data_IF_101367339686
#
_entry.id   IF_101367339686
#
_cell.length_a   1.000
_cell.length_b   1.000
_cell.length_c   1.000
_cell.angle_alpha   90.00
_cell.angle_beta   90.00
_cell.angle_gamma   90.00
#
_symmetry.space_group_name_H-M   'P 1'
#
loop_
_entity.id
_entity.type
_entity.pdbx_description
1 polymer ?
#
# COMPACT_ATOMS: atom_id res chain seq x y z
N UNK A 1 -11.62 7.84 1.31
CA UNK A 1 -12.78 6.80 0.64
C UNK A 1 -13.63 7.25 1.39
N UNK A 2 -13.88 6.80 2.11
CA UNK A 2 -15.15 6.29 2.71
C UNK A 2 -16.17 8.06 2.80
N UNK A 3 -15.73 8.76 3.12
CA UNK A 3 -16.11 10.04 3.35
C UNK A 3 -16.63 10.40 1.75
N UNK A 4 -16.10 10.04 0.83
CA UNK A 4 -16.62 10.39 -0.24
C UNK A 4 -17.37 9.58 -0.82
N UNK A 5 -17.46 8.33 -0.37
CA UNK A 5 -18.77 7.73 -0.46
C UNK A 5 -19.73 8.30 0.04
N UNK A 6 -19.88 8.17 1.22
CA UNK A 6 -21.09 8.90 1.97
C UNK A 6 -21.67 10.09 1.28
N UNK A 7 -20.81 11.27 1.03
CA UNK A 7 -21.66 11.90 0.50
C UNK A 7 -22.04 11.96 -0.93
N UNK A 8 -21.91 11.00 -1.60
CA UNK A 8 -22.29 10.29 -2.61
C UNK A 8 -23.59 10.28 -3.14
N UNK A 9 -24.51 10.68 -4.27
CA UNK A 9 -25.52 9.66 -4.41
C UNK A 9 -25.61 8.46 -4.27
N UNK A 10 -24.62 7.51 -4.26
CA UNK A 10 -24.51 6.08 -4.08
C UNK A 10 -24.05 5.76 -2.37
N UNK A 11 -24.30 6.89 -1.54
CA UNK A 11 -24.09 7.11 -0.14
C UNK A 11 -25.05 5.61 0.43
N UNK A 12 -25.97 5.22 0.34
CA UNK A 12 -27.09 3.96 0.53
C UNK A 12 -26.77 2.54 0.02
N UNK A 13 -25.84 2.32 -0.59
CA UNK A 13 -25.20 1.80 -1.86
C UNK A 13 -23.77 1.31 -0.86
N UNK A 14 -23.42 -0.35 -1.37
CA UNK A 14 -21.77 -0.99 -0.74
C UNK A 14 -21.15 0.02 -0.76
N UNK A 15 -20.47 0.05 -0.22
CA UNK A 15 -19.14 0.88 0.11
C UNK A 15 -17.94 -0.37 0.18
N UNK A 16 -17.20 -1.13 -0.67
CA UNK A 16 -16.46 -2.19 -0.79
C UNK A 16 -14.94 -1.73 -0.29
N UNK A 17 -14.04 -1.88 0.32
CA UNK A 17 -13.00 -1.67 0.52
C UNK A 17 -11.76 -3.22 0.34
N UNK A 18 -10.83 -3.19 -0.22
CA UNK A 18 -9.29 -4.15 -0.92
C UNK A 18 -8.42 -3.24 -1.09
N UNK A 19 -7.34 -4.18 0.08
CA UNK A 19 -5.77 -3.37 0.01
C UNK A 19 -5.15 -4.60 -0.60
N UNK A 20 -5.06 -3.92 -2.16
CA UNK A 20 -4.19 -4.51 -3.11
C UNK A 20 -2.79 -5.29 -2.55
N UNK A 21 -2.17 -4.31 -1.56
CA UNK A 21 -0.87 -4.72 -0.95
C UNK A 21 -0.68 -5.75 0.33
N UNK A 22 -1.88 -5.69 0.67
CA UNK A 22 -2.38 -7.20 1.87
C UNK A 22 -2.67 -8.69 0.94
N UNK A 23 -2.93 -8.54 -0.03
CA UNK A 23 -3.67 -9.83 -0.88
C UNK A 23 -2.47 -10.17 -1.60
N UNK A 24 -2.00 -12.00 -1.17
CA UNK A 24 -1.06 -12.50 -2.25
C UNK A 24 -1.54 -12.26 -3.58
N UNK A 25 -0.24 -12.26 -4.51
CA UNK A 25 -0.72 -11.98 -5.47
C UNK A 25 -1.62 -12.99 -6.54
N UNK A 26 -1.26 -14.41 -6.14
CA UNK A 26 -2.31 -15.17 -6.97
C UNK A 26 -3.23 -15.11 -6.20
N UNK A 27 -3.79 -14.81 -5.59
CA UNK A 27 -5.29 -14.27 -5.20
C UNK A 27 -5.88 -13.16 -5.30
N UNK A 28 -5.20 -11.99 -5.65
CA UNK A 28 -5.77 -10.49 -5.55
C UNK A 28 -7.09 -10.74 -6.94
N UNK A 29 -6.97 -11.55 -8.36
CA UNK A 29 -7.59 -11.59 -9.65
C UNK A 29 -9.00 -12.36 -8.87
N UNK A 30 -8.90 -13.04 -7.79
CA UNK A 30 -9.88 -13.90 -7.01
C UNK A 30 -11.03 -13.24 -6.77
N UNK A 31 -9.90 -12.19 -5.50
CA UNK A 31 -10.64 -11.08 -4.61
C UNK A 31 -11.67 -10.44 -5.08
N UNK A 32 -10.79 -9.61 -6.59
CA UNK A 32 -11.42 -8.46 -6.95
C UNK A 32 -12.58 -9.10 -8.12
N UNK A 33 -12.49 -9.81 -8.63
CA UNK A 33 -13.12 -10.44 -9.71
C UNK A 33 -14.48 -11.92 -9.42
N UNK A 34 -13.91 -12.51 -8.06
CA UNK A 34 -13.75 -14.20 -7.58
C UNK A 34 -13.15 -14.94 -8.63
N UNK A 35 -14.45 -16.73 -8.12
CA UNK A 35 -13.76 -17.68 -8.87
C UNK A 35 -14.89 -18.58 -8.82
N UNK A 36 -14.62 -19.28 -9.95
CA UNK A 36 -16.17 -20.49 -9.93
C UNK A 36 -15.58 -21.68 -9.17
N UNK A 37 -15.66 -22.39 -8.85
CA UNK A 37 -15.36 -23.74 -8.17
C UNK A 37 -14.38 -24.58 -9.28
N UNK A 38 -13.28 -25.02 -8.74
CA UNK A 38 -12.34 -25.63 -9.50
C UNK A 38 -11.79 -24.53 -10.31
N UNK A 39 -11.33 -23.55 -10.20
CA UNK A 39 -10.59 -22.42 -11.03
C UNK A 39 -9.26 -22.21 -11.02
N UNK A 40 -8.94 -23.03 -9.59
CA UNK A 40 -7.05 -23.40 -9.30
C UNK A 40 -7.42 -24.25 -8.36
N UNK A 41 -6.09 -24.70 -7.79
CA UNK A 41 -5.91 -25.60 -6.83
C UNK A 41 -6.23 -24.98 -5.45
N UNK A 42 -7.18 -25.61 -4.99
CA UNK A 42 -7.72 -24.72 -3.40
C UNK A 42 -8.93 -24.10 -3.92
N UNK A 43 -9.66 -23.81 -4.93
CA UNK A 43 -10.92 -23.48 -5.18
C UNK A 43 -12.09 -24.57 -4.78
N UNK A 44 -12.92 -24.87 -3.82
CA UNK A 44 -13.67 -25.61 -3.52
C UNK A 44 -15.10 -25.36 -3.79
N UNK A 45 -15.37 -24.16 -3.85
CA UNK A 45 -16.56 -23.33 -3.85
C UNK A 45 -16.46 -21.90 -5.00
N UNK A 46 -17.79 -21.55 -5.68
CA UNK A 46 -17.71 -20.36 -5.65
C UNK A 46 -17.71 -19.29 -5.07
N UNK A 47 -17.20 -18.56 -5.59
CA UNK A 47 -16.78 -17.09 -4.26
C UNK A 47 -17.07 -15.50 -5.59
N UNK A 48 -17.80 -15.02 -5.11
CA UNK A 48 -18.28 -13.80 -5.30
C UNK A 48 -17.01 -12.45 -5.45
N UNK A 49 -16.51 -11.98 -6.31
CA UNK A 49 -15.59 -10.79 -5.75
C UNK A 49 -15.75 -9.37 -5.42
N UNK A 50 -14.75 -8.71 -4.86
CA UNK A 50 -15.10 -6.96 -4.46
C UNK A 50 -16.24 -6.14 -5.92
N UNK A 51 -15.76 -6.75 -7.01
CA UNK A 51 -16.37 -6.04 -7.86
C UNK A 51 -17.66 -6.15 -8.20
N UNK A 52 -18.02 -7.70 -8.31
CA UNK A 52 -19.40 -7.90 -8.09
C UNK A 52 -20.35 -7.33 -6.63
N UNK A 53 -19.87 -7.09 -5.54
CA UNK A 53 -20.19 -6.99 -4.37
C UNK A 53 -20.44 -5.67 -4.58
N UNK A 54 -19.83 -4.42 -5.11
CA UNK A 54 -20.28 -3.35 -5.05
C UNK A 54 -20.63 -2.77 -6.15
N UNK A 55 -21.37 -3.89 -7.13
CA UNK A 55 -22.32 -3.57 -8.10
C UNK A 55 -23.45 -2.59 -7.59
N UNK A 56 -23.64 -0.74 -8.57
CA UNK A 56 -24.22 0.06 -7.48
C UNK A 56 -23.56 1.06 -6.86
N UNK A 57 -22.72 0.65 -6.22
CA UNK A 57 -22.05 1.42 -4.94
C UNK A 57 -20.89 1.74 -5.60
N UNK A 58 -19.58 1.57 -4.31
CA UNK A 58 -18.16 2.26 -4.57
C UNK A 58 -17.19 1.03 -4.38
N UNK A 59 -15.93 1.02 -5.02
CA UNK A 59 -14.93 -0.36 -5.02
C UNK A 59 -14.18 0.72 -4.76
N UNK A 60 -13.57 0.76 -3.61
CA UNK A 60 -12.22 1.39 -2.94
C UNK A 60 -10.69 0.25 -2.94
N UNK A 61 -9.84 0.89 -4.01
CA UNK A 61 -8.72 -0.11 -4.13
C UNK A 61 -7.79 0.32 -3.52
N UNK A 62 -7.33 0.32 -2.21
CA UNK A 62 -6.02 0.98 -1.36
C UNK A 62 -4.54 0.02 -1.81
N UNK A 63 -3.68 0.81 -2.02
CA UNK A 63 -2.35 0.44 -2.25
C UNK A 63 -2.04 -0.18 -3.81
N UNK A 64 -3.00 0.56 -4.80
CA UNK A 64 -3.56 0.22 -6.63
C UNK A 64 -1.49 0.20 -6.71
N UNK A 65 -0.62 0.55 -6.64
CA UNK A 65 0.99 0.58 -7.12
C UNK A 65 1.81 -0.28 -6.37
N UNK A 66 0.78 -0.86 -5.23
CA UNK A 66 1.51 -2.67 -5.41
C UNK A 66 0.66 -4.14 -6.55
N UNK A 67 -0.27 -3.65 -7.31
CA UNK A 67 -0.70 -4.08 -7.78
C UNK A 67 0.21 -4.88 -9.21
N UNK A 68 0.46 -5.83 -9.50
CA UNK A 68 0.98 -6.65 -10.98
C UNK A 68 0.68 -6.31 -12.07
N UNK A 69 1.41 -5.80 -13.29
CA UNK A 69 1.50 -5.48 -14.29
C UNK A 69 0.12 -6.21 -14.86
N UNK A 70 -0.29 -7.76 -15.07
CA UNK A 70 -1.11 -8.66 -15.48
C UNK A 70 -2.46 -8.27 -15.05
N UNK A 71 -2.69 -8.06 -13.45
CA UNK A 71 -3.68 -7.30 -12.94
C UNK A 71 -4.41 -5.98 -13.55
N UNK A 72 -3.30 -5.04 -13.58
CA UNK A 72 -3.56 -4.16 -14.10
C UNK A 72 -4.19 -4.21 -15.25
N UNK A 73 -3.97 -4.87 -16.25
CA UNK A 73 -4.36 -5.02 -17.83
C UNK A 73 -5.73 -5.04 -17.43
N UNK A 74 -6.22 -6.32 -16.72
CA UNK A 74 -7.57 -6.44 -16.24
C UNK A 74 -8.38 -5.60 -15.75
N UNK A 75 -7.71 -5.08 -14.79
CA UNK A 75 -8.37 -3.97 -14.29
C UNK A 75 -8.92 -2.63 -15.18
N UNK A 76 -8.01 -2.13 -16.09
CA UNK A 76 -7.86 -1.55 -17.18
C UNK A 76 -9.21 -1.92 -17.54
N UNK A 77 -9.52 -2.80 -18.27
CA UNK A 77 -10.46 -3.14 -18.89
C UNK A 77 -11.88 -3.29 -18.25
N UNK A 78 -11.98 -3.35 -16.91
CA UNK A 78 -13.25 -3.46 -16.23
C UNK A 78 -13.46 -1.58 -15.97
N UNK A 79 -12.61 -0.98 -15.55
CA UNK A 79 -12.89 0.70 -15.35
C UNK A 79 -13.65 1.32 -16.56
N UNK A 80 -12.80 0.65 -17.93
CA UNK A 80 -13.54 1.06 -19.04
C UNK A 80 -14.82 0.54 -19.62
N UNK A 81 -14.78 -0.67 -19.11
CA UNK A 81 -16.35 -1.15 -19.85
C UNK A 81 -17.36 -1.52 -18.71
N UNK A 82 -16.88 -2.00 -17.52
CA UNK A 82 -18.12 -2.06 -16.53
C UNK A 82 -17.97 -3.64 -16.95
N UNK A 83 -17.17 -4.45 -17.52
CA UNK A 83 -17.61 -6.05 -17.63
C UNK A 83 -15.83 -6.72 -17.19
N UNK A 84 -16.28 -7.79 -16.47
CA UNK A 84 -15.25 -8.78 -15.92
C UNK A 84 -16.19 -10.08 -16.26
N UNK A 85 -15.03 -10.94 -15.84
CA UNK A 85 -15.09 -12.54 -16.08
C UNK A 85 -14.51 -12.91 -15.11
N UNK A 86 -15.54 -13.61 -13.72
CA UNK A 86 -14.60 -14.86 -12.64
C UNK A 86 -13.69 -15.46 -13.53
N UNK A 87 -12.51 -15.46 -12.62
CA UNK A 87 -11.25 -16.94 -12.26
C UNK A 87 -12.40 -18.12 -12.78
N UNK A 88 -11.80 -18.96 -14.14
CA UNK A 88 -12.53 -19.83 -14.21
C UNK A 88 -13.94 -20.10 -15.05
N UNK A 89 -14.27 -18.81 -15.26
CA UNK A 89 -15.94 -18.56 -15.97
C UNK A 89 -15.74 -17.89 -17.38
N UNK A 90 -16.00 -18.34 -18.35
CA UNK A 90 -15.46 -17.47 -19.84
C UNK A 90 -16.97 -16.40 -19.91
N UNK A 91 -18.07 -16.59 -18.80
CA UNK A 91 -19.36 -15.51 -18.76
C UNK A 91 -18.92 -14.09 -18.35
N UNK A 92 -18.80 -12.83 -19.49
CA UNK A 92 -18.62 -11.70 -18.78
C UNK A 92 -20.25 -11.05 -17.72
N UNK A 93 -19.62 -10.72 -16.82
CA UNK A 93 -20.50 -9.83 -15.73
C UNK A 93 -20.20 -8.48 -16.12
N UNK A 94 -21.45 -8.04 -15.95
CA UNK A 94 -21.57 -6.37 -15.76
C UNK A 94 -21.85 -5.56 -14.88
N UNK A 95 -20.99 -4.91 -14.56
CA UNK A 95 -21.55 -3.98 -13.15
C UNK A 95 -21.18 -2.51 -13.01
N UNK A 96 -22.25 -1.19 -12.35
CA UNK A 96 -21.49 -0.50 -12.06
C UNK A 96 -21.37 0.05 -11.17
N UNK A 97 -20.29 0.14 -11.23
CA UNK A 97 -18.72 0.57 -10.21
C UNK A 97 -18.17 1.99 -9.97
N UNK A 98 -18.74 2.62 -9.05
CA UNK A 98 -17.70 4.30 -8.70
C UNK A 98 -16.23 3.91 -8.39
N UNK A 99 -14.90 3.86 -8.84
CA UNK A 99 -13.81 3.30 -8.75
C UNK A 99 -13.11 4.94 -7.24
N UNK A 100 -12.89 4.50 -6.86
CA UNK A 100 -11.81 5.35 -5.64
C UNK A 100 -10.25 4.60 -5.31
N UNK A 101 -9.20 4.96 -6.28
CA UNK A 101 -8.13 4.43 -5.74
C UNK A 101 -6.93 5.19 -4.74
N UNK A 102 -6.20 4.58 -3.69
CA UNK A 102 -5.64 5.30 -3.40
C UNK A 102 -4.07 4.49 -3.58
N UNK A 103 -2.66 5.43 -3.12
CA UNK A 103 -1.77 4.75 -3.15
C UNK A 103 -0.91 5.44 -2.47
N UNK A 104 0.38 5.05 -1.80
CA UNK A 104 1.35 5.92 -1.16
C UNK A 104 2.47 6.32 -1.67
N UNK A 105 3.08 5.39 -3.13
CA UNK A 105 4.07 6.02 -4.41
C UNK A 105 3.55 7.06 -5.04
N UNK A 106 4.28 7.86 -5.53
CA UNK A 106 4.30 8.32 -6.52
C UNK A 106 3.39 7.75 -7.71
N UNK A 107 2.41 7.79 -8.58
CA UNK A 107 2.11 6.79 -9.70
C UNK A 107 2.88 7.66 -10.95
N UNK A 108 3.13 8.29 -10.81
CA UNK A 108 4.18 8.95 -12.64
C UNK A 108 5.81 8.47 -12.26
N UNK A 109 5.91 8.08 -10.93
CA UNK A 109 7.33 7.60 -11.08
C UNK A 109 7.37 6.10 -11.56
N UNK A 110 5.94 5.55 -10.68
CA UNK A 110 5.97 4.09 -11.02
C UNK A 110 5.64 3.70 -12.56
N UNK A 111 4.84 4.82 -13.27
CA UNK A 111 4.87 4.63 -14.72
C UNK A 111 6.37 4.62 -15.28
N UNK A 112 7.25 5.53 -14.95
CA UNK A 112 8.74 5.24 -15.58
C UNK A 112 9.29 5.00 -15.06
N UNK A 113 9.47 4.03 -14.21
CA UNK A 113 9.91 2.76 -13.52
C UNK A 113 9.18 1.32 -14.29
N UNK A 114 8.15 1.77 -14.95
CA UNK A 114 8.09 0.59 -15.47
C UNK A 114 6.93 -0.63 -14.59
N UNK A 115 6.82 -0.10 -13.63
CA UNK A 115 5.76 -0.91 -12.31
C UNK A 115 4.29 -0.20 -12.37
N UNK A 116 4.06 0.11 -13.24
CA UNK A 116 2.67 1.17 -13.07
C UNK A 116 2.17 1.18 -14.78
N UNK A 117 1.36 1.08 -15.38
CA UNK A 117 0.68 1.48 -16.49
C UNK A 117 0.49 2.31 -16.73
N UNK A 118 0.65 3.00 -18.00
CA UNK A 118 0.37 4.72 -17.65
C UNK A 118 -1.28 4.11 -18.48
N UNK A 119 -1.48 3.68 -19.59
CA UNK A 119 -2.90 3.69 -19.58
C UNK A 119 -4.09 3.33 -18.64
N UNK A 120 -3.66 3.11 -17.83
CA UNK A 120 -3.93 2.58 -16.29
C UNK A 120 -4.44 4.25 -15.66
N UNK A 121 -3.02 4.73 -15.82
CA UNK A 121 -2.92 6.14 -14.86
C UNK A 121 -3.72 6.82 -15.59
N UNK A 122 -3.65 7.43 -16.64
CA UNK A 122 -4.56 8.44 -16.96
C UNK A 122 -6.30 7.91 -17.24
N UNK A 123 -6.65 6.73 -17.06
CA UNK A 123 -7.37 6.65 -16.80
C UNK A 123 -8.03 6.64 -15.37
N UNK A 124 -7.59 6.05 -14.04
CA UNK A 124 -7.56 6.52 -12.67
C UNK A 124 -7.37 7.89 -12.45
N UNK A 125 -6.66 8.89 -12.93
CA UNK A 125 -5.94 10.11 -12.22
C UNK A 125 -7.10 11.01 -13.11
N UNK A 126 -7.73 11.10 -12.82
CA UNK A 126 -9.03 11.90 -12.95
C UNK A 126 -9.34 13.23 -12.24
N UNK A 127 -9.72 12.59 -11.02
CA UNK A 127 -9.82 13.46 -10.45
C UNK A 127 -8.69 13.61 -8.71
N UNK A 128 -7.53 13.88 -8.73
CA UNK A 128 -6.74 13.60 -7.77
C UNK A 128 -7.19 14.30 -6.24
N UNK A 129 -6.76 13.80 -5.07
CA UNK A 129 -6.97 14.06 -3.87
C UNK A 129 -5.98 13.60 -2.94
N UNK A 130 -4.89 14.93 -3.11
CA UNK A 130 -3.68 14.63 -2.23
C UNK A 130 -4.22 15.34 -1.25
N UNK A 131 -3.91 14.50 0.05
CA UNK A 131 -4.02 14.10 1.78
C UNK A 131 -2.52 14.88 2.22
N UNK A 132 -2.37 15.88 2.89
CA UNK A 132 -0.83 16.78 3.33
C UNK A 132 -0.78 15.62 4.41
N UNK A 133 0.27 15.56 4.91
CA UNK A 133 1.17 14.61 5.70
C UNK A 133 0.08 15.89 6.99
N UNK A 134 0.35 15.01 8.44
CA UNK A 134 -0.14 15.44 9.84
C UNK A 134 0.21 16.52 10.65
N UNK A 135 2.02 16.64 9.98
CA UNK A 135 2.54 17.94 10.34
C UNK A 135 2.05 18.95 9.44
N UNK A 136 1.34 19.11 8.54
CA UNK A 136 1.13 20.33 7.72
C UNK A 136 -0.35 20.59 8.02
N UNK A 137 -0.56 19.95 8.62
CA UNK A 137 -2.48 20.07 9.10
C UNK A 137 -2.94 20.86 9.94
N UNK A 138 -1.62 21.73 10.49
CA UNK A 138 -1.65 22.56 12.16
C UNK A 138 -2.67 21.65 13.33
N UNK A 139 -3.44 22.87 12.99
CA UNK A 139 -4.41 22.14 14.84
C UNK A 139 -5.50 20.86 14.96
N UNK A 140 -5.41 20.53 13.25
CA UNK A 140 -5.89 18.85 13.30
C UNK A 140 -5.17 17.50 14.11
N UNK A 141 -4.06 17.82 14.32
CA UNK A 141 -3.24 16.77 15.08
C UNK A 141 -4.46 17.07 16.41
N UNK A 142 -4.42 17.84 17.26
CA UNK A 142 -4.99 18.17 18.55
C UNK A 142 -6.61 17.48 18.10
N UNK A 143 -7.23 18.11 17.22
CA UNK A 143 -8.74 17.71 16.98
C UNK A 143 -8.91 16.17 16.78
N UNK A 144 -7.95 15.38 16.13
CA UNK A 144 -7.49 13.54 15.79
C UNK A 144 -7.43 13.19 17.69
N UNK A 145 -6.48 13.68 18.11
CA UNK A 145 -6.07 12.86 19.06
C UNK A 145 -7.15 12.84 20.36
N UNK A 146 -8.08 14.60 20.60
CA UNK A 146 -9.13 14.43 21.14
C UNK A 146 -10.27 13.37 21.12
N UNK A 147 -10.55 12.90 19.93
CA UNK A 147 -11.58 12.26 19.28
C UNK A 147 -11.01 10.73 19.39
N UNK A 148 -9.98 10.44 19.26
CA UNK A 148 -9.22 8.91 19.71
C UNK A 148 -9.54 9.04 21.07
N UNK A 149 -9.30 10.06 21.89
CA UNK A 149 -9.15 9.92 23.38
C UNK A 149 -10.66 9.40 23.85
N UNK A 150 -11.42 10.26 23.44
CA UNK A 150 -12.86 10.01 23.68
C UNK A 150 -13.22 8.99 23.61
N UNK A 151 -13.01 8.70 22.17
CA UNK A 151 -13.33 6.80 21.41
C UNK A 151 -12.45 5.68 22.56
N UNK A 152 -11.41 5.82 22.26
CA UNK A 152 -11.00 4.63 23.08
C UNK A 152 -11.05 4.77 24.70
N UNK A 153 -11.28 6.00 25.44
CA UNK A 153 -11.99 6.13 26.73
C UNK A 153 -12.98 5.31 27.07
N UNK A 154 -13.84 5.32 26.28
CA UNK A 154 -15.03 4.76 26.46
C UNK A 154 -15.26 3.11 26.04
N UNK A 155 -14.18 2.99 24.82
CA UNK A 155 -13.98 1.28 24.74
C UNK A 155 -13.47 0.56 26.09
N UNK A 156 -12.45 1.06 26.47
CA UNK A 156 -11.40 0.73 27.69
C UNK A 156 -12.09 1.25 28.81
N UNK A 157 -13.41 1.89 28.84
CA UNK A 157 -14.02 2.13 30.23
C UNK A 157 -13.22 3.13 31.25
N UNK A 158 -12.22 4.03 30.73
CA UNK A 158 -11.18 4.68 31.15
C UNK A 158 -12.10 6.45 31.45
N UNK A 159 -11.79 7.09 32.41
CA UNK A 159 -11.86 7.83 32.80
C UNK A 159 -11.34 9.56 32.25
N UNK A 160 -10.40 9.23 30.99
CA UNK A 160 -9.90 10.57 30.56
C UNK A 160 -10.90 11.52 29.95
N UNK A 161 -10.86 12.91 30.12
CA UNK A 161 -11.19 13.72 29.26
C UNK A 161 -11.16 14.53 28.53
N UNK A 162 -9.31 14.71 28.19
CA UNK A 162 -8.19 15.52 27.81
C UNK A 162 -7.19 15.21 28.17
N UNK A 163 -6.20 16.37 27.29
CA UNK A 163 -5.21 16.23 27.60
C UNK A 163 -4.30 17.46 28.23
N UNK A 164 -3.44 17.55 29.30
CA UNK A 164 -3.08 19.00 30.07
C UNK A 164 -2.55 19.90 28.59
N UNK A 165 -2.36 20.52 28.92
CA UNK A 165 -1.63 21.83 28.00
C UNK A 165 -0.12 21.72 27.49
N UNK A 166 0.96 21.13 28.48
CA UNK A 166 1.66 20.86 28.26
C UNK A 166 2.10 19.39 27.34
N UNK A 167 0.70 18.25 27.52
CA UNK A 167 0.65 17.34 26.88
C UNK A 167 0.23 17.77 25.63
N UNK A 168 -0.48 18.77 25.05
CA UNK A 168 -1.10 19.41 24.09
C UNK A 168 0.02 19.65 22.92
N UNK A 169 1.12 20.70 24.07
CA UNK A 169 2.17 20.99 23.34
C UNK A 169 3.28 20.11 22.68
N UNK A 170 3.47 19.16 23.49
CA UNK A 170 4.43 18.21 23.21
C UNK A 170 3.61 17.13 22.18
N UNK A 171 2.18 16.87 21.68
CA UNK A 171 1.55 16.54 20.49
C UNK A 171 1.87 17.51 19.56
N UNK A 172 1.62 18.70 19.60
CA UNK A 172 1.53 19.77 18.60
C UNK A 172 3.29 19.85 17.79
N UNK A 173 4.18 19.88 18.82
CA UNK A 173 4.98 20.03 18.49
C UNK A 173 6.24 18.62 17.53
N UNK A 174 5.64 17.30 18.05
CA UNK A 174 6.24 16.19 16.87
C UNK A 174 5.72 16.05 15.75
N UNK A 175 6.36 15.34 14.75
CA UNK A 175 5.97 15.63 13.04
C UNK A 175 5.48 14.35 12.25
N UNK A 176 5.43 13.33 13.66
CA UNK A 176 4.15 12.21 13.02
C UNK A 176 4.80 12.04 12.19
N UNK A 177 5.56 11.31 12.03
CA UNK A 177 6.68 10.46 10.88
C UNK A 177 5.51 9.33 10.08
N UNK A 178 4.57 8.89 11.07
CA UNK A 178 3.35 7.63 10.44
C UNK A 178 2.00 8.23 10.40
N UNK A 179 2.16 9.67 10.82
CA UNK A 179 0.61 10.45 10.38
C UNK A 179 -0.46 10.20 11.53
N UNK A 180 -1.79 10.40 11.46
CA UNK A 180 -2.71 9.79 11.93
C UNK A 180 -2.51 8.16 12.53
N UNK A 181 -2.23 7.31 11.73
CA UNK A 181 -1.65 6.02 12.25
C UNK A 181 -1.13 5.55 13.54
N UNK A 182 0.32 6.15 13.63
CA UNK A 182 1.03 6.64 14.69
C UNK A 182 0.58 7.68 16.28
N UNK A 183 -0.34 8.70 15.73
CA UNK A 183 -1.04 9.12 16.74
C UNK A 183 -1.97 8.42 17.48
N UNK A 184 -2.72 7.92 16.47
CA UNK A 184 -4.04 6.88 16.67
C UNK A 184 -3.39 5.34 18.27
N UNK A 185 -1.80 5.27 17.26
CA UNK A 185 -1.39 4.19 18.61
C UNK A 185 -0.36 4.81 20.03
N UNK A 186 -0.04 6.56 19.64
CA UNK A 186 0.27 6.83 20.55
C UNK A 186 -1.10 6.98 21.84
N UNK A 187 -2.04 6.99 21.28
CA UNK A 187 -3.60 7.51 22.31
C UNK A 187 -4.16 6.37 22.61
N UNK A 188 -3.89 5.33 22.09
CA UNK A 188 -4.23 4.27 22.29
C UNK A 188 -3.47 3.57 23.15
N UNK A 189 -2.05 3.60 23.50
CA UNK A 189 -0.97 3.47 24.43
C UNK A 189 -1.26 4.24 25.57
N UNK A 190 -1.60 5.25 25.74
CA UNK A 190 -1.84 5.83 26.91
C UNK A 190 -3.46 5.19 27.37
N UNK A 191 -4.07 5.53 26.88
CA UNK A 191 -5.18 5.09 26.94
C UNK A 191 -5.45 4.16 28.07
N UNK A 192 -4.71 2.36 27.22
CA UNK A 192 -4.30 1.38 27.83
C UNK A 192 -3.50 1.02 28.86
N UNK A 193 -2.34 2.23 28.92
CA UNK A 193 -1.30 1.93 29.92
C UNK A 193 -2.06 2.77 31.14
N UNK A 194 -2.75 4.06 31.33
CA UNK A 194 -2.74 4.79 32.31
C UNK A 194 -4.11 4.70 32.79
N UNK A 195 -4.24 5.62 33.93
CA UNK A 195 -5.45 6.09 34.15
C UNK A 195 -5.48 7.23 34.82
N UNK A 196 -6.73 8.02 34.69
CA UNK A 196 -7.13 9.70 35.21
C UNK A 196 -8.02 10.36 34.60
N UNK A 197 -7.67 11.35 34.59
CA UNK A 197 -9.52 12.19 34.05
C UNK A 197 -8.14 12.95 32.61
N UNK A 198 -6.81 13.64 33.00
CA UNK A 198 -6.62 14.53 32.00
C UNK A 198 -5.23 13.51 31.61
N UNK A 199 -4.89 13.50 30.57
CA UNK A 199 -3.30 12.93 29.96
C UNK A 199 -2.28 13.99 30.06
N UNK A 200 -1.74 13.29 31.30
CA UNK A 200 -0.32 14.45 31.66
C UNK A 200 0.92 14.12 30.62
N UNK A 201 2.02 14.75 30.54
CA UNK A 201 3.37 14.32 30.11
C UNK A 201 3.97 12.95 29.72
N UNK A 202 3.93 12.65 31.18
CA UNK A 202 4.47 11.26 31.08
C UNK A 202 4.14 10.20 31.13
N UNK A 203 2.66 10.42 30.60
CA UNK A 203 1.72 9.28 30.46
C UNK A 203 2.06 9.10 28.77
N UNK A 204 2.64 10.28 28.00
CA UNK A 204 2.68 9.98 26.31
C UNK A 204 4.15 9.39 26.13
N UNK A 205 4.46 8.14 25.84
CA UNK A 205 4.73 7.23 25.07
C UNK A 205 6.86 7.78 24.57
N UNK A 206 7.34 7.42 24.45
CA UNK A 206 9.02 7.35 23.62
C UNK A 206 8.13 7.31 22.49
N UNK A 207 8.69 8.01 21.29
CA UNK A 207 10.15 9.16 21.40
C UNK A 207 9.02 10.47 21.39
N UNK A 208 7.93 10.15 21.33
CA UNK A 208 6.69 12.12 21.67
C UNK A 208 7.30 12.67 22.79
N UNK A 209 7.69 11.87 23.73
CA UNK A 209 8.00 12.77 24.71
C UNK A 209 9.44 13.01 24.90
N UNK A 210 10.37 12.84 23.93
CA UNK A 210 11.99 12.81 24.62
C UNK A 210 12.08 14.16 23.58
N UNK A 211 12.04 15.84 24.18
CA UNK A 211 12.51 16.48 23.10
C UNK A 211 13.46 16.41 22.97
N UNK A 212 13.75 16.60 21.21
CA UNK A 212 15.51 16.58 20.55
C UNK A 212 15.82 15.19 20.03
N UNK A 213 15.47 14.08 20.20
CA UNK A 213 15.25 12.86 19.52
C UNK A 213 14.80 13.07 18.05
N UNK A 214 15.80 13.49 17.06
CA UNK A 214 15.28 13.70 15.51
C UNK A 214 14.47 12.14 15.45
N UNK A 215 13.12 12.46 14.49
CA UNK A 215 12.55 11.12 14.11
C UNK A 215 13.25 10.44 12.68
N UNK A 216 13.74 8.86 13.03
CA UNK A 216 14.35 8.28 11.85
C UNK A 216 14.04 9.03 10.75
N UNK A 217 14.94 9.12 9.50
CA UNK A 217 14.93 10.16 8.63
C UNK A 217 14.02 9.52 7.79
N UNK A 218 13.17 10.37 7.85
CA UNK A 218 11.99 10.58 6.60
C UNK A 218 12.92 10.77 5.33
N UNK A 219 11.89 9.48 4.79
CA UNK A 219 12.81 9.18 2.91
C UNK A 219 12.36 10.56 2.32
N UNK A 220 13.67 11.07 1.53
CA UNK A 220 13.10 12.48 1.15
C UNK A 220 11.52 12.31 0.07
N UNK A 221 10.82 13.41 0.29
CA UNK A 221 9.66 13.41 -0.35
C UNK A 221 9.95 13.71 -1.91
N UNK A 222 8.70 12.56 -2.30
CA UNK A 222 9.15 13.04 -4.14
C UNK A 222 9.03 13.90 -4.70
N UNK A 223 10.16 14.31 -5.21
CA UNK A 223 10.53 15.76 -6.26
C UNK A 223 9.25 16.46 -6.26
N UNK A 224 9.26 17.30 -5.86
CA UNK A 224 7.84 18.04 -6.46
C UNK A 224 7.55 18.60 -7.82
N UNK A 225 6.74 17.66 -8.19
CA UNK A 225 6.04 18.47 -9.61
C UNK A 225 5.39 19.61 -9.62
N UNK A 226 6.18 20.62 -10.87
CA UNK A 226 5.88 21.60 -10.63
C UNK A 226 4.27 22.09 -10.12
N UNK A 227 3.70 22.61 -9.66
CA UNK A 227 2.49 22.81 -9.47
C UNK A 227 2.16 23.96 -10.56
N UNK A 228 1.10 23.29 -11.86
CA UNK A 228 0.64 24.36 -12.41
C UNK A 228 -0.27 25.03 -11.85
N UNK A 229 -0.27 26.04 -11.41
CA UNK A 229 -0.83 27.29 -10.92
C UNK A 229 -2.07 27.39 -11.82
N UNK A 230 -3.41 26.74 -11.73
CA UNK A 230 -4.58 27.25 -11.64
C UNK A 230 -4.72 28.57 -11.48
N UNK A 231 -4.47 29.92 -12.04
CA UNK A 231 -5.06 31.36 -11.49
C UNK A 231 -6.56 30.82 -11.99
N UNK A 232 -7.37 30.81 -10.61
CA UNK A 232 -8.69 31.08 -10.82
C UNK A 232 -9.44 32.02 -11.27
N UNK A 233 -9.36 32.74 -12.74
CA UNK A 233 -9.88 33.54 -12.64
C UNK A 233 -11.33 33.47 -12.70
N UNK A 234 -11.84 34.70 -11.46
CA UNK A 234 -12.75 34.80 -10.67
C UNK A 234 -13.95 34.53 -11.89
N UNK A 235 -14.62 34.23 -12.09
CA UNK A 235 -16.10 34.06 -13.26
C UNK A 235 -16.95 35.24 -12.10
N UNK A 236 -17.07 36.21 -12.69
CA UNK A 236 -18.03 37.34 -12.42
C UNK A 236 -19.31 36.64 -13.26
N UNK A 237 -20.23 37.19 -12.40
CA UNK A 237 -21.61 36.14 -13.00
C UNK A 237 -22.08 36.22 -14.60
N UNK A 238 -21.73 35.00 -15.01
CA UNK A 238 -22.55 34.40 -16.41
C UNK A 238 -23.57 33.81 -16.17
N UNK A 239 -24.71 34.67 -16.76
CA UNK A 239 -26.11 34.33 -16.01
C UNK A 239 -26.30 33.15 -17.05
N UNK A 240 -27.61 32.25 -16.47
CA UNK A 240 -27.62 31.14 -17.30
C UNK A 240 -28.50 31.34 -18.43
N UNK A 241 -28.82 32.49 -18.94
CA UNK A 241 -28.80 32.79 -20.18
C UNK A 241 -28.01 32.79 -21.06
N UNK A 242 -26.78 33.31 -20.65
CA UNK A 242 -24.87 33.50 -22.05
C UNK A 242 -24.95 31.70 -21.99
N UNK A 243 -25.06 31.32 -20.72
CA UNK A 243 -24.92 29.50 -21.02
C UNK A 243 -25.66 28.82 -22.15
N UNK A 244 -27.23 29.23 -22.23
CA UNK A 244 -27.76 28.81 -23.48
C UNK A 244 -28.08 28.94 -24.90
N UNK A 245 -27.33 30.69 -24.66
CA UNK A 245 -26.62 30.80 -25.92
C UNK A 245 -25.33 29.96 -26.50
N UNK A 246 -24.89 29.73 -25.97
CA UNK A 246 -23.23 29.60 -25.98
C UNK A 246 -23.50 27.64 -26.53
N UNK A 247 -24.47 26.96 -25.94
CA UNK A 247 -24.88 25.57 -26.12
C UNK A 247 -25.77 25.64 -27.50
N UNK A 248 -26.42 26.91 -27.80
CA UNK A 248 -27.11 26.61 -29.31
C UNK A 248 -25.65 27.10 -30.32
N UNK A 249 -25.56 27.97 -30.51
CA UNK A 249 -24.14 27.86 -31.28
C UNK A 249 -22.88 27.39 -31.65
N UNK A 250 -23.44 26.11 -31.31
CA UNK A 250 -21.82 25.13 -31.25
C UNK A 250 -22.21 23.94 -32.28
N UNK A 251 -20.99 24.39 -33.30
CA UNK A 251 -20.99 23.48 -34.69
C UNK A 251 -21.14 22.19 -34.59
N UNK A 252 -22.29 21.09 -35.44
CA UNK A 252 -22.75 20.32 -35.48
C UNK A 252 -21.08 19.15 -35.44
N UNK A 253 -21.00 18.43 -34.69
CA UNK A 253 -19.82 17.42 -34.96
C UNK A 253 -19.95 16.37 -35.60
N UNK A 254 -19.51 17.13 -36.68
CA UNK A 254 -19.29 15.94 -37.66
C UNK A 254 -18.41 14.64 -37.56
N UNK A 255 -18.78 13.50 -37.26
CA UNK A 255 -17.83 12.64 -37.22
C UNK A 255 -16.80 12.05 -38.09
N UNK A 256 -15.69 12.08 -38.41
CA UNK A 256 -14.99 11.93 -39.51
C UNK A 256 -14.90 10.32 -39.65
N UNK A 257 -15.05 10.21 -40.71
CA UNK A 257 -15.45 8.70 -41.34
C UNK A 257 -13.87 8.13 -41.40
N UNK A 258 -13.57 7.13 -40.42
CA UNK A 258 -12.25 6.63 -40.15
C UNK A 258 -12.08 5.81 -41.06
N UNK A 259 -11.59 5.69 -42.25
CA UNK A 259 -10.64 5.07 -43.19
C UNK A 259 -9.92 4.12 -42.94
N UNK A 260 -10.03 3.05 -42.36
CA UNK A 260 -8.78 1.98 -41.55
C UNK A 260 -7.90 2.21 -43.04
N UNK A 261 -6.85 2.37 -42.43
CA UNK A 261 -5.34 2.50 -43.71
C UNK A 261 -5.12 1.06 -42.77
N UNK A 262 -4.48 -0.24 -43.39
CA UNK A 262 -4.12 -1.30 -42.38
C UNK A 262 -2.20 -0.71 -42.64
N UNK A 263 -2.00 -0.95 -41.33
CA UNK A 263 -0.46 -0.56 -41.10
C UNK A 263 0.08 -1.47 -42.14
N UNK A 264 1.04 -0.89 -42.82
CA UNK A 264 2.29 -1.60 -43.73
C UNK A 264 2.90 -3.18 -42.86
N UNK A 265 2.77 -4.01 -43.60
CA UNK A 265 3.05 -5.41 -43.13
C UNK A 265 4.35 -4.73 -42.53
N UNK A 266 5.27 -5.58 -41.62
CA UNK A 266 6.30 -5.40 -41.03
C UNK A 266 7.28 -6.31 -41.88
N UNK A 267 8.46 -5.56 -43.10
CA UNK A 267 9.26 -6.46 -43.74
C UNK A 267 10.34 -7.02 -42.80
N UNK A 268 10.08 -8.08 -42.19
CA UNK A 268 11.44 -8.95 -41.76
C UNK A 268 12.40 -8.72 -42.59
N UNK A 269 13.27 -7.86 -42.45
CA UNK A 269 14.74 -8.17 -42.79
C UNK A 269 15.60 -9.27 -41.49
N UNK A 270 16.03 -10.15 -42.27
CA UNK A 270 16.39 -11.43 -41.83
C UNK A 270 17.85 -10.64 -41.21
N UNK A 271 18.57 -10.47 -39.83
CA UNK A 271 19.94 -10.08 -39.43
C UNK A 271 20.74 -10.86 -39.81
N UNK A 272 21.87 -10.29 -40.65
CA UNK A 272 23.08 -10.89 -41.46
C UNK A 272 23.70 -11.64 -39.92
N UNK A 273 23.91 -12.92 -40.47
CA UNK A 273 25.06 -13.50 -39.54
C UNK A 273 25.63 -13.05 -39.02
N UNK A 274 26.28 -12.55 -37.97
CA UNK A 274 27.30 -12.05 -37.02
C UNK A 274 28.80 -13.10 -37.87
N UNK A 275 29.16 -12.06 -38.30
CA UNK A 275 30.71 -12.85 -38.32
C UNK A 275 31.90 -12.66 -37.16
N UNK A 276 32.56 -14.34 -36.64
CA UNK A 276 32.99 -13.97 -35.99
C UNK A 276 34.21 -13.43 -35.26
N UNK A 277 34.22 -12.74 -34.41
CA UNK A 277 34.91 -11.55 -33.79
C UNK A 277 36.05 -12.22 -32.61
N UNK A 278 36.91 -12.47 -33.74
CA UNK A 278 38.20 -13.04 -32.88
C UNK A 278 39.05 -12.12 -31.51
N UNK A 279 38.21 -11.98 -30.71
CA UNK A 279 39.32 -11.57 -29.17
C UNK A 279 40.74 -12.26 -29.51
N UNK A 280 41.24 -10.91 -30.07
CA UNK A 280 42.81 -11.42 -29.08
C UNK A 280 42.94 -10.87 -27.93
N UNK A 281 43.11 -12.23 -27.20
CA UNK A 281 43.02 -11.79 -25.39
C UNK A 281 44.05 -11.29 -24.86
N UNK A 282 44.72 -9.87 -24.20
CA UNK A 282 45.73 -9.95 -23.59
C UNK A 282 46.07 -10.51 -22.47
N UNK A 283 47.03 -10.90 -22.53
CA UNK A 283 47.88 -11.97 -21.64
C UNK A 283 47.40 -11.72 -19.84
N UNK A 284 46.65 -12.56 -19.45
CA UNK A 284 46.01 -12.38 -18.08
C UNK A 284 47.17 -13.25 -17.85
N UNK A 285 48.05 -13.02 -16.74
CA UNK A 285 48.59 -13.75 -15.31
C UNK A 285 47.97 -15.28 -15.12
N UNK A 286 48.22 -16.28 -14.61
CA UNK A 286 47.64 -16.93 -14.12
C UNK A 286 46.83 -16.67 -12.40
N UNK A 287 45.52 -16.62 -11.89
CA UNK A 287 44.77 -16.61 -11.36
C UNK A 287 45.08 -17.78 -10.07
N UNK A 288 46.42 -17.80 -9.17
CA UNK A 288 46.10 -19.51 -8.16
C UNK A 288 44.59 -19.96 -8.10
N UNK A 289 44.46 -21.16 -8.04
CA UNK A 289 43.31 -21.62 -7.44
C UNK A 289 42.42 -21.32 -6.35
N UNK A 290 41.83 -20.96 -6.20
CA UNK A 290 40.98 -20.46 -4.88
C UNK A 290 40.61 -21.64 -4.59
N UNK A 291 40.84 -22.51 -3.62
CA UNK A 291 40.57 -24.05 -2.51
C UNK A 291 39.46 -23.73 -1.99
N UNK A 292 37.97 -23.80 -3.06
CA UNK A 292 36.99 -24.00 -2.02
C UNK A 292 37.41 -25.13 -1.14
N UNK A 293 37.38 -24.46 0.25
CA UNK A 293 37.31 -25.55 1.54
C UNK A 293 36.26 -26.23 1.24
N UNK A 294 35.97 -27.49 1.74
CA UNK A 294 34.96 -28.22 1.46
C UNK A 294 33.75 -27.77 1.99
N UNK A 295 32.78 -27.07 1.48
CA UNK A 295 31.52 -26.96 2.31
C UNK A 295 31.31 -27.89 3.01
N UNK A 296 30.79 -27.35 4.78
CA UNK A 296 30.53 -28.34 5.62
C UNK A 296 29.08 -29.31 5.40
N UNK A 297 28.94 -30.42 4.82
CA UNK A 297 27.66 -31.57 4.87
C UNK A 297 26.96 -30.48 5.65
N UNK A 298 25.83 -30.08 4.99
CA UNK A 298 24.48 -29.43 5.72
C UNK A 298 23.64 -30.71 5.73
N UNK A 299 23.34 -31.54 6.68
CA UNK A 299 22.95 -32.11 7.58
C UNK A 299 21.73 -31.99 7.14
N UNK A 300 20.81 -32.61 6.16
CA UNK A 300 19.29 -32.63 5.93
C UNK A 300 18.40 -33.00 7.07
N UNK A 301 18.35 -32.03 7.75
CA UNK A 301 17.19 -32.08 8.95
C UNK A 301 15.97 -31.64 9.14
N UNK A 302 14.82 -31.76 10.11
CA UNK A 302 13.50 -31.27 9.68
C UNK A 302 13.39 -29.23 9.61
N UNK A 303 12.98 -28.94 9.48
CA UNK A 303 12.85 -27.60 9.75
C UNK A 303 12.90 -26.97 10.74
N UNK A 304 11.82 -27.82 11.72
CA UNK A 304 11.99 -27.36 12.98
C UNK A 304 13.15 -27.42 13.91
N UNK A 305 13.54 -28.54 13.74
CA UNK A 305 14.82 -28.67 14.39
C UNK A 305 15.65 -28.20 13.91
N UNK A 306 16.21 -27.51 12.57
CA UNK A 306 17.22 -26.38 12.22
C UNK A 306 16.49 -25.19 12.54
N UNK A 307 15.62 -24.87 12.90
CA UNK A 307 15.19 -23.48 12.98
C UNK A 307 15.18 -23.08 14.23
N UNK A 308 15.27 -24.36 15.72
CA UNK A 308 15.47 -24.37 16.71
C UNK A 308 17.26 -24.62 17.06
N UNK A 309 17.90 -24.86 16.37
CA UNK A 309 19.25 -24.70 16.44
C UNK A 309 20.07 -23.66 16.43
N UNK A 310 19.26 -23.05 15.15
CA UNK A 310 19.93 -21.93 15.06
C UNK A 310 19.36 -20.38 15.75
N UNK A 311 18.05 -20.79 16.51
CA UNK A 311 17.87 -19.48 17.45
C UNK A 311 18.76 -19.71 18.69
N UNK A 312 18.80 -21.28 18.98
CA UNK A 312 19.55 -21.51 20.35
C UNK A 312 21.48 -20.72 20.31
N UNK A 313 21.72 -21.42 18.92
CA UNK A 313 23.10 -20.79 18.59
C UNK A 313 22.98 -19.12 18.58
N UNK A 314 22.06 -18.12 18.20
CA UNK A 314 21.87 -16.76 18.08
C UNK A 314 21.73 -16.07 19.92
N UNK A 315 21.52 -16.82 20.89
CA UNK A 315 20.81 -16.84 21.86
C UNK A 315 22.38 -16.80 22.17
N UNK A 316 22.97 -18.56 22.46
CA UNK A 316 24.10 -18.13 22.77
C UNK A 316 25.26 -16.97 22.82
N UNK A 317 25.36 -16.58 21.28
CA UNK A 317 26.18 -15.42 20.82
C UNK A 317 25.70 -14.15 21.11
N UNK A 318 24.49 -14.18 22.25
CA UNK A 318 24.10 -12.69 21.92
C UNK A 318 23.61 -13.00 23.86
N UNK A 319 24.72 -13.64 24.84
CA UNK A 319 24.13 -13.81 25.82
C UNK A 319 22.80 -13.74 26.41
N UNK A 320 22.21 -14.11 25.67
CA UNK A 320 20.51 -14.43 26.29
C UNK A 320 19.88 -13.51 25.68
N UNK A 321 20.29 -12.43 25.16
CA UNK A 321 20.02 -10.94 24.50
C UNK A 321 19.07 -11.45 23.35
N UNK A 322 17.64 -11.51 23.64
CA UNK A 322 15.95 -11.90 22.47
C UNK A 322 16.19 -11.38 21.29
N UNK A 323 15.91 -9.49 21.71
CA UNK A 323 16.28 -8.28 20.35
C UNK A 323 17.63 -8.90 19.53
N UNK A 324 19.04 -8.61 20.31
CA UNK A 324 20.07 -8.89 19.58
C UNK A 324 20.40 -10.23 19.16
N UNK A 325 19.16 -11.41 19.70
CA UNK A 325 19.68 -12.31 18.82
C UNK A 325 18.25 -12.84 17.61
N UNK A 326 17.40 -11.83 17.50
CA UNK A 326 16.34 -11.85 16.64
C UNK A 326 16.65 -11.12 15.41
N UNK A 327 17.57 -10.16 16.08
CA UNK A 327 18.49 -8.90 14.98
C UNK A 327 19.62 -9.77 14.03
N UNK A 328 20.26 -10.46 14.63
CA UNK A 328 21.48 -11.52 13.94
C UNK A 328 20.53 -12.69 13.02
N UNK A 329 19.63 -12.53 13.15
CA UNK A 329 18.44 -13.82 12.77
C UNK A 329 17.79 -13.52 11.55
N UNK A 330 17.23 -11.78 11.25
CA UNK A 330 16.75 -11.17 10.69
C UNK A 330 15.47 -11.13 10.95
N UNK A 331 14.67 -11.54 12.19
CA UNK A 331 13.10 -12.12 12.59
C UNK A 331 13.14 -10.99 13.26
N UNK A 332 11.34 -11.21 13.71
CA UNK A 332 11.19 -10.28 14.77
C UNK A 332 11.05 -10.74 16.15
N UNK A 333 11.38 -10.37 17.11
CA UNK A 333 12.08 -10.78 18.56
C UNK A 333 10.49 -10.79 19.16
N UNK A 334 10.02 -10.92 18.70
CA UNK A 334 8.46 -11.82 19.69
C UNK A 334 8.47 -12.97 18.94
N UNK A 335 8.83 -13.55 17.61
CA UNK A 335 8.66 -14.63 17.22
C UNK A 335 9.85 -15.78 17.85
N UNK A 336 11.06 -15.12 18.36
CA UNK A 336 12.20 -15.89 19.45
C UNK A 336 11.64 -16.22 20.31
N UNK A 337 10.81 -14.86 21.09
CA UNK A 337 10.20 -14.93 22.68
C UNK A 337 8.93 -16.14 22.45
N UNK A 338 8.11 -15.84 21.09
CA UNK A 338 7.08 -17.16 21.77
C UNK A 338 7.58 -18.74 21.29
N UNK A 339 8.59 -18.28 20.88
CA UNK A 339 9.32 -19.85 20.69
C UNK A 339 10.39 -20.48 21.82
N UNK A 340 10.62 -19.64 22.43
CA UNK A 340 11.86 -19.79 23.34
C UNK A 340 10.50 -20.56 24.84
N UNK A 341 9.27 -19.48 24.55
CA UNK A 341 8.97 -19.50 26.22
C UNK A 341 8.00 -21.10 25.75
N UNK A 342 7.89 -21.45 24.52
CA UNK A 342 7.26 -22.82 24.33
C UNK A 342 8.19 -23.75 24.64
N UNK A 343 9.38 -23.65 24.19
CA UNK A 343 10.34 -24.69 24.57
C UNK A 343 10.91 -24.96 25.91
N UNK A 344 10.78 -24.24 26.69
CA UNK A 344 10.69 -24.19 28.44
C UNK A 344 9.59 -24.50 28.73
N UNK A 345 8.55 -24.92 28.35
CA UNK A 345 7.40 -25.19 28.48
C UNK A 345 6.91 -26.94 28.59
N UNK A 346 7.95 -27.15 27.48
CA UNK A 346 8.04 -28.44 26.55
C UNK A 346 9.51 -29.28 27.06
N UNK A 347 10.20 -28.38 28.48
CA UNK A 347 11.35 -29.12 28.58
C UNK A 347 12.50 -29.19 27.52
N UNK A 348 12.20 -28.56 26.61
CA UNK A 348 13.49 -28.72 25.43
C UNK A 348 14.44 -27.89 25.49
N UNK A 349 14.94 -27.22 26.37
CA UNK A 349 15.94 -26.16 26.64
C UNK A 349 16.19 -26.52 28.23
N UNK A 350 17.78 -26.29 27.93
CA UNK A 350 18.37 -26.33 29.44
C UNK A 350 18.08 -25.20 30.21
N UNK A 351 18.11 -25.40 32.00
CA UNK A 351 17.82 -24.42 32.57
C UNK A 351 18.32 -23.02 32.43
#
# INVERSE_FOLDING_TARGET
AEALHKSSPRAARQFIALNCGAIPRDLLESEIFGHMKGAFTGATSDRIGAAKLADGGTLFLDEIGEMPLEMQVKLLRFVQTGIFSPVGSSKPVQVDVRFVCATNRDPMLEVQAGRFREDLYYRLYVVPVELPPLRERGDDVLLIARDFLARFSKEERRGFRGFSSTAEAMLMAYPWPGNVRQLQNVVRNIVVLHDGEVVAPDMIPAPVNRPGVAPPPIAPPPIAVPTIRVERRRTEDVSAQSLAEMVASAPEYIEPETVYVPPPEPVYQMPATPRPITYAAPFAAPIPPISYGAAPEMEIMPLATMERRLILAALSRTDNDIPRAAALLEINPSTVYRKVSAWRKEGLMPA
#
